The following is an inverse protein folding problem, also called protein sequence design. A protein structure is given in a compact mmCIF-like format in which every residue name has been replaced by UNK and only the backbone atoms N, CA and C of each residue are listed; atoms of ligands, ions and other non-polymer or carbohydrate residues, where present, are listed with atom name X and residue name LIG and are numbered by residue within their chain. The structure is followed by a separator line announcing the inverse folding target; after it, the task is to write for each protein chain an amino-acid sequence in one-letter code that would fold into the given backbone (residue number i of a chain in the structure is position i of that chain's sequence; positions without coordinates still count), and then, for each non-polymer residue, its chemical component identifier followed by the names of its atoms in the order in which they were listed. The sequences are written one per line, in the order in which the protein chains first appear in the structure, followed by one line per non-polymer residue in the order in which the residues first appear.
data_IF_562371947615
#
_entry.id   IF_562371947615
#
_cell.length_a   1.000
_cell.length_b   1.000
_cell.length_c   1.000
_cell.angle_alpha   90.00
_cell.angle_beta   90.00
_cell.angle_gamma   90.00
#
_symmetry.space_group_name_H-M   'P 1'
#
loop_
_entity.id
_entity.type
_entity.pdbx_description
1 polymer ?
#
# COMPACT_ATOMS: atom_id res chain seq x y z
N UNK A 1 -3.05 19.14 33.08
CA UNK A 1 -2.30 17.86 34.22
C UNK A 1 -2.60 17.15 35.42
N UNK A 2 -3.65 17.82 36.26
CA UNK A 2 -3.95 17.40 37.12
C UNK A 2 -5.55 16.53 37.10
N UNK A 3 -6.00 16.73 36.59
CA UNK A 3 -7.57 16.43 35.89
C UNK A 3 -7.29 14.71 34.88
N UNK A 4 -6.07 14.82 34.49
CA UNK A 4 -5.32 13.47 33.43
C UNK A 4 -5.26 12.33 34.56
N UNK A 5 -4.86 13.06 35.80
CA UNK A 5 -3.75 12.14 36.62
C UNK A 5 -5.12 11.39 37.72
N UNK A 6 -6.01 12.50 37.70
CA UNK A 6 -7.31 11.69 38.53
C UNK A 6 -8.14 10.89 37.90
N UNK A 7 -8.14 11.09 36.24
CA UNK A 7 -8.96 9.83 35.66
C UNK A 7 -8.10 8.56 35.44
N UNK A 8 -6.89 8.83 35.49
CA UNK A 8 -5.82 7.62 35.22
C UNK A 8 -6.11 6.79 36.63
N UNK A 9 -6.13 7.63 38.05
CA UNK A 9 -6.61 6.71 39.36
C UNK A 9 -7.61 6.56 39.47
N UNK A 10 -8.42 7.22 38.60
CA UNK A 10 -10.20 6.32 38.95
C UNK A 10 -10.16 4.68 37.86
N UNK A 11 -9.36 4.83 36.56
CA UNK A 11 -9.35 3.93 36.08
C UNK A 11 -8.60 2.40 36.29
N UNK A 12 -7.47 2.97 37.46
CA UNK A 12 -6.81 1.61 37.95
C UNK A 12 -7.77 1.46 38.87
N UNK A 13 -8.56 1.75 39.72
CA UNK A 13 -9.05 1.34 40.75
C UNK A 13 -10.12 0.74 40.45
N UNK A 14 -11.10 1.13 39.71
CA UNK A 14 -12.28 0.56 38.64
C UNK A 14 -11.35 -1.33 37.84
N UNK A 15 -10.44 -1.17 37.41
CA UNK A 15 -9.96 -2.62 36.96
C UNK A 15 -9.44 -3.43 37.93
N UNK A 16 -8.84 -2.73 39.27
CA UNK A 16 -9.02 -3.88 40.43
C UNK A 16 -10.08 -4.19 40.93
N UNK A 17 -11.06 -3.46 41.47
CA UNK A 17 -12.24 -3.93 41.44
C UNK A 17 -12.70 -4.83 41.04
N UNK A 18 -13.35 -4.92 39.27
CA UNK A 18 -13.32 -6.11 38.11
C UNK A 18 -12.55 -7.18 38.66
N UNK A 19 -11.50 -7.31 38.65
CA UNK A 19 -10.33 -8.37 39.14
C UNK A 19 -10.95 -9.07 40.25
N UNK A 20 -11.26 -8.22 41.14
CA UNK A 20 -11.76 -8.83 42.54
C UNK A 20 -13.31 -10.11 42.78
N UNK A 21 -14.01 -9.89 41.48
CA UNK A 21 -14.84 -10.09 41.39
C UNK A 21 -14.91 -11.70 40.84
N UNK A 22 -13.97 -12.32 40.36
CA UNK A 22 -13.58 -13.26 39.29
C UNK A 22 -12.91 -14.45 40.50
N UNK A 23 -13.61 -15.09 41.22
CA UNK A 23 -12.61 -16.03 42.15
C UNK A 23 -11.44 -17.06 41.49
N UNK A 24 -10.60 -16.56 41.25
CA UNK A 24 -9.72 -17.48 40.99
C UNK A 24 -8.12 -16.71 40.80
N UNK A 25 -7.38 -16.29 41.58
CA UNK A 25 -6.43 -15.06 42.05
C UNK A 25 -4.61 -16.11 41.91
N UNK A 26 -4.21 -15.48 40.88
CA UNK A 26 -2.57 -14.98 41.35
C UNK A 26 -2.18 -13.81 41.07
N UNK A 27 -2.10 -13.49 41.82
CA UNK A 27 -1.25 -11.49 41.64
C UNK A 27 -0.26 -11.47 40.43
N UNK A 28 -0.30 -10.44 39.53
CA UNK A 28 0.46 -10.42 38.53
C UNK A 28 1.66 -9.92 39.61
N UNK A 29 2.91 -10.76 39.26
CA UNK A 29 4.09 -10.52 39.92
C UNK A 29 4.51 -9.10 39.34
N UNK A 30 5.74 -8.57 40.28
CA UNK A 30 5.95 -6.95 39.85
C UNK A 30 6.53 -6.79 38.70
N UNK A 31 7.32 -7.73 38.12
CA UNK A 31 8.18 -7.70 36.81
C UNK A 31 6.61 -8.04 35.15
N UNK A 32 5.51 -8.60 36.17
CA UNK A 32 4.24 -8.28 34.66
C UNK A 32 3.48 -6.92 34.92
N UNK A 33 3.58 -6.16 36.34
CA UNK A 33 3.25 -5.51 36.56
C UNK A 33 3.68 -4.05 35.56
N UNK A 34 4.98 -3.93 36.12
CA UNK A 34 5.89 -3.36 35.12
C UNK A 34 6.01 -3.28 33.77
N UNK A 35 5.55 -4.57 33.30
CA UNK A 35 5.74 -5.06 31.53
C UNK A 35 4.42 -4.79 31.30
N UNK A 36 3.16 -4.37 32.20
CA UNK A 36 1.59 -4.00 31.75
C UNK A 36 2.16 -2.53 31.68
N UNK A 37 2.64 -1.45 32.54
CA UNK A 37 2.67 -0.44 32.43
C UNK A 37 3.20 0.20 31.46
N UNK A 38 4.89 -0.34 31.93
CA UNK A 38 5.65 -0.14 29.87
C UNK A 38 5.14 -0.26 28.71
N UNK A 39 3.98 -1.19 28.71
CA UNK A 39 2.87 -1.38 27.56
C UNK A 39 2.12 -0.15 27.35
N UNK A 40 1.60 0.17 28.23
CA UNK A 40 0.59 0.89 28.41
C UNK A 40 1.49 2.33 28.36
N UNK A 41 2.38 3.00 28.48
CA UNK A 41 3.51 4.07 28.30
C UNK A 41 3.78 3.73 26.36
N UNK A 42 3.99 2.58 26.00
CA UNK A 42 4.61 2.83 24.47
C UNK A 42 3.09 2.80 23.70
N UNK A 43 1.91 2.16 23.99
CA UNK A 43 0.55 2.65 23.29
C UNK A 43 0.21 3.99 23.81
N UNK A 44 0.12 4.61 24.78
CA UNK A 44 0.16 5.71 24.55
C UNK A 44 1.39 6.52 23.96
N UNK A 45 2.60 6.42 23.83
CA UNK A 45 3.31 6.86 22.98
C UNK A 45 3.24 6.84 21.62
N UNK A 46 2.89 5.67 21.15
CA UNK A 46 2.16 5.24 19.86
C UNK A 46 1.01 5.96 19.38
N UNK A 47 0.58 6.62 20.34
CA UNK A 47 -0.80 7.07 20.39
C UNK A 47 -0.96 8.54 19.83
N UNK A 48 0.02 9.20 20.91
CA UNK A 48 0.49 10.52 20.91
C UNK A 48 1.25 10.82 19.86
N UNK A 49 1.48 10.08 18.70
CA UNK A 49 1.64 10.00 17.62
C UNK A 49 0.45 10.99 16.55
N UNK A 50 0.91 12.29 16.63
CA UNK A 50 -0.07 12.67 15.96
C UNK A 50 0.18 13.10 14.68
N UNK A 51 -0.74 12.59 12.95
CA UNK A 51 0.00 13.07 12.09
C UNK A 51 1.20 14.32 11.65
N UNK A 52 0.52 14.83 12.41
CA UNK A 52 1.64 16.52 12.22
C UNK A 52 3.60 16.45 13.23
N UNK A 53 3.31 14.94 14.06
CA UNK A 53 4.67 14.91 14.54
C UNK A 53 5.73 14.18 12.99
N UNK A 54 4.49 13.29 12.34
CA UNK A 54 5.11 12.59 11.39
C UNK A 54 5.83 13.66 10.39
N UNK A 55 5.12 14.66 9.51
CA UNK A 55 5.77 15.98 9.46
C UNK A 55 6.52 16.62 9.77
N UNK A 56 7.27 16.73 10.92
CA UNK A 56 7.60 17.41 11.68
C UNK A 56 9.24 16.47 11.39
N UNK A 57 9.36 15.68 11.98
CA UNK A 57 10.24 14.37 11.68
C UNK A 57 10.59 14.72 9.96
N UNK A 58 9.67 15.01 9.00
CA UNK A 58 10.21 14.85 7.62
C UNK A 58 10.74 15.90 7.52
N UNK A 59 10.81 17.37 8.08
CA UNK A 59 11.54 18.13 7.61
C UNK A 59 12.89 18.60 7.80
N UNK A 60 13.55 17.48 9.15
CA UNK A 60 15.05 17.45 9.11
C UNK A 60 15.88 17.08 7.93
N UNK A 61 15.25 16.52 7.01
CA UNK A 61 16.11 16.20 5.70
C UNK A 61 15.57 16.44 4.63
N UNK A 62 14.96 17.97 4.67
CA UNK A 62 14.61 18.57 3.18
C UNK A 62 16.16 20.06 3.37
N UNK A 63 16.96 20.06 4.12
CA UNK A 63 17.58 20.93 4.35
C UNK A 63 17.99 22.11 2.88
N UNK A 64 17.85 21.08 1.63
CA UNK A 64 18.63 21.86 0.40
C UNK A 64 17.67 21.51 -0.61
N UNK A 65 16.30 21.72 -0.40
CA UNK A 65 15.61 21.99 -1.15
C UNK A 65 14.59 23.21 -1.60
N UNK A 66 14.64 24.11 -2.31
CA UNK A 66 13.57 25.71 -2.68
C UNK A 66 12.59 25.46 -1.98
N UNK A 67 11.89 26.13 -0.78
CA UNK A 67 11.24 26.05 0.06
C UNK A 67 9.82 26.03 -0.23
N UNK A 68 9.01 25.28 -0.80
CA UNK A 68 7.49 24.97 -1.13
C UNK A 68 6.58 23.78 -1.20
N UNK A 69 7.23 22.93 -0.31
CA UNK A 69 6.67 21.06 0.20
C UNK A 69 6.15 20.88 1.49
N UNK A 70 5.39 21.64 1.23
CA UNK A 70 4.54 21.40 3.14
C UNK A 70 4.09 19.74 2.44
N UNK A 71 4.67 18.75 3.30
CA UNK A 71 4.50 17.51 3.16
C UNK A 71 2.39 17.35 3.73
N UNK A 72 1.26 18.06 3.40
CA UNK A 72 0.26 17.54 3.90
C UNK A 72 0.32 16.14 3.25
N UNK A 73 -0.21 15.12 4.06
CA UNK A 73 0.05 13.53 3.04
C UNK A 73 -1.74 13.24 2.73
N UNK A 74 -2.35 14.17 1.88
CA UNK A 74 -3.73 13.66 1.44
C UNK A 74 -3.07 12.98 -0.27
N UNK A 75 -3.23 12.93 -0.59
CA UNK A 75 -3.10 11.88 -1.83
C UNK A 75 -4.49 12.84 -2.74
N UNK A 76 -3.97 13.15 -4.01
CA UNK A 76 -4.27 14.25 -4.70
C UNK A 76 -5.73 13.73 -4.83
N UNK A 77 -7.01 14.56 -4.87
CA UNK A 77 -8.01 14.66 -4.92
C UNK A 77 -8.43 14.02 -6.55
N UNK A 78 -7.75 14.83 -7.03
CA UNK A 78 -8.03 14.93 -8.44
C UNK A 78 -7.72 13.46 -9.39
N UNK A 79 -6.97 12.38 -8.67
CA UNK A 79 -6.72 11.30 -8.71
C UNK A 79 -8.07 10.27 -9.25
N UNK A 80 -9.35 10.68 -8.17
CA UNK A 80 -10.65 10.04 -8.14
C UNK A 80 -11.90 10.57 -9.02
N UNK A 81 -11.78 12.06 -8.81
CA UNK A 81 -12.47 13.13 -9.37
C UNK A 81 -12.39 13.27 -11.16
N UNK A 82 -12.73 12.10 -11.45
CA UNK A 82 -12.97 11.73 -13.38
C UNK A 82 -14.36 13.08 -12.96
N UNK A 83 -14.28 14.08 -13.53
CA UNK A 83 -16.01 14.44 -13.95
C UNK A 83 -15.93 13.45 -15.57
N UNK A 84 -16.90 12.55 -14.96
CA UNK A 84 -17.77 11.72 -15.23
C UNK A 84 -19.30 13.27 -15.78
N UNK A 85 -18.93 13.26 -16.57
CA UNK A 85 -19.90 14.72 -16.75
C UNK A 85 -21.38 14.65 -15.98
N UNK A 86 -21.91 14.96 -15.79
CA UNK A 86 -23.69 15.59 -15.88
C UNK A 86 -24.32 15.30 -17.02
N UNK A 87 -24.64 13.95 -17.26
CA UNK A 87 -26.25 14.35 -18.06
C UNK A 87 -25.84 12.17 -18.66
N UNK A 88 -25.38 11.31 -17.84
CA UNK A 88 -26.45 9.71 -18.04
C UNK A 88 -27.34 9.75 -16.62
N UNK A 89 -28.46 9.21 -17.58
CA UNK A 89 -30.06 8.51 -16.71
C UNK A 89 -29.56 8.26 -15.81
N UNK A 90 -30.18 8.56 -14.69
CA UNK A 90 -29.91 7.79 -13.29
C UNK A 90 -29.94 6.55 -12.98
N UNK A 91 -30.59 5.70 -14.23
CA UNK A 91 -30.57 4.18 -14.18
C UNK A 91 -29.34 3.79 -15.11
N UNK A 92 -28.45 4.35 -16.15
CA UNK A 92 -27.29 4.34 -16.36
C UNK A 92 -26.10 4.15 -15.20
N UNK A 93 -26.21 5.37 -14.47
CA UNK A 93 -25.50 5.77 -13.25
C UNK A 93 -25.40 4.34 -12.30
N UNK A 94 -26.69 4.06 -11.73
CA UNK A 94 -26.79 2.88 -10.83
C UNK A 94 -26.12 1.72 -11.20
N UNK A 95 -26.16 1.49 -13.24
CA UNK A 95 -26.11 0.06 -13.54
C UNK A 95 -24.80 0.69 -13.45
N UNK A 96 -23.73 1.48 -13.54
CA UNK A 96 -22.68 1.38 -13.94
C UNK A 96 -21.81 1.21 -12.42
N UNK A 97 -22.52 1.77 -11.68
CA UNK A 97 -22.07 1.82 -9.80
C UNK A 97 -22.41 0.70 -9.16
N UNK A 98 -23.05 -0.53 -10.17
CA UNK A 98 -23.17 -1.93 -10.00
C UNK A 98 -22.78 -2.55 -10.60
N UNK A 99 -21.47 -2.32 -11.60
CA UNK A 99 -20.44 -3.14 -12.13
C UNK A 99 -19.77 -2.77 -11.44
N UNK A 100 -18.89 -1.41 -10.81
CA UNK A 100 -17.87 -0.88 -10.18
C UNK A 100 -17.54 -2.26 -9.00
N UNK A 101 -16.74 -2.99 -9.31
CA UNK A 101 -16.36 -4.07 -7.84
C UNK A 101 -15.97 -2.97 -7.25
N UNK A 102 -16.24 -2.88 -6.03
CA UNK A 102 -15.22 -2.39 -5.19
C UNK A 102 -13.98 -3.60 -4.33
N UNK A 103 -12.92 -2.46 -4.68
CA UNK A 103 -11.58 -2.61 -4.39
C UNK A 103 -11.17 -4.20 -3.09
N UNK A 104 -12.19 -3.96 -2.23
CA UNK A 104 -12.52 -4.24 -0.50
C UNK A 104 -13.03 -5.92 -0.76
N UNK A 105 -13.91 -5.89 -1.84
CA UNK A 105 -14.87 -6.95 -2.24
C UNK A 105 -13.43 -8.32 -2.94
N UNK A 106 -13.51 -7.71 -3.85
CA UNK A 106 -12.27 -8.35 -4.99
C UNK A 106 -11.24 -8.77 -3.71
N UNK A 107 -10.45 -8.18 -2.40
CA UNK A 107 -9.69 -8.56 -1.61
C UNK A 107 -10.24 -9.41 -0.59
N UNK A 108 -11.74 -9.03 -0.51
CA UNK A 108 -12.06 -10.32 0.75
C UNK A 108 -12.62 -11.62 -0.24
N UNK A 109 -12.78 -11.97 -1.72
CA UNK A 109 -13.35 -13.15 -2.28
C UNK A 109 -11.73 -13.90 -2.65
N UNK A 110 -10.67 -12.93 -2.57
CA UNK A 110 -9.02 -13.72 -2.81
C UNK A 110 -8.62 -14.19 -1.56
N UNK A 111 -8.95 -13.90 -0.05
CA UNK A 111 -8.29 -13.77 0.76
C UNK A 111 -8.63 -15.47 1.19
N UNK A 112 -7.55 -16.44 1.64
CA UNK A 112 -7.62 -17.17 1.65
C UNK A 112 -6.58 -17.81 3.43
N UNK A 113 -5.62 -16.78 3.78
CA UNK A 113 -4.84 -17.39 4.68
C UNK A 113 -6.08 -18.03 5.96
N UNK A 114 -5.46 -18.96 7.04
CA UNK A 114 -6.47 -18.83 7.85
C UNK A 114 -6.47 -18.01 9.40
N UNK A 115 -7.55 -17.54 9.73
CA UNK A 115 -7.66 -16.77 10.59
C UNK A 115 -8.09 -17.24 12.13
N UNK A 116 -6.97 -17.83 12.62
CA UNK A 116 -7.63 -18.86 14.17
C UNK A 116 -7.63 -17.54 15.27
N UNK A 117 -8.88 -18.23 15.99
CA UNK A 117 -9.36 -17.43 17.05
C UNK A 117 -8.16 -17.32 18.26
N UNK A 118 -7.45 -16.14 17.73
CA UNK A 118 -6.28 -15.97 18.70
C UNK A 118 -6.35 -14.55 19.52
N UNK A 119 -6.18 -14.54 20.59
CA UNK A 119 -6.36 -13.33 21.59
C UNK A 119 -5.55 -11.91 20.89
N UNK A 120 -4.56 -12.00 20.64
CA UNK A 120 -3.50 -10.72 19.26
C UNK A 120 -4.61 -10.57 18.53
N UNK A 121 -5.16 -11.46 17.89
CA UNK A 121 -6.10 -11.08 16.03
C UNK A 121 -7.21 -10.46 16.92
N UNK A 122 -8.07 -10.75 17.83
CA UNK A 122 -9.06 -10.30 18.11
C UNK A 122 -8.81 -8.95 19.03
N UNK A 123 -7.44 -8.66 19.63
CA UNK A 123 -7.01 -7.44 20.25
C UNK A 123 -6.63 -6.37 18.82
N UNK A 124 -5.82 -6.71 17.66
CA UNK A 124 -5.93 -5.69 16.74
C UNK A 124 -7.65 -5.26 15.62
N UNK A 125 -7.91 -6.74 15.90
CA UNK A 125 -9.47 -6.05 15.31
C UNK A 125 -10.19 -5.18 15.97
N UNK A 126 -10.22 -5.15 17.71
CA UNK A 126 -11.13 -4.32 18.22
C UNK A 126 -10.17 -2.82 18.05
N UNK A 127 -8.90 -2.89 17.87
CA UNK A 127 -7.96 -1.69 18.40
C UNK A 127 -8.09 -0.60 16.42
N UNK A 128 -8.53 -1.56 15.78
CA UNK A 128 -8.75 -0.85 13.77
C UNK A 128 -10.25 -0.54 14.56
N UNK A 129 -10.98 -1.53 14.86
CA UNK A 129 -12.56 -0.92 15.00
C UNK A 129 -12.37 0.36 15.63
N UNK A 130 -12.16 0.49 16.95
CA UNK A 130 -12.13 1.70 17.68
C UNK A 130 -11.25 2.91 16.94
N UNK A 131 -10.56 2.90 15.85
CA UNK A 131 -9.81 3.94 15.02
C UNK A 131 -10.13 3.99 13.38
N UNK A 132 -11.73 4.56 13.50
CA UNK A 132 -12.33 4.76 12.35
C UNK A 132 -11.45 5.61 11.50
N UNK A 133 -10.82 6.81 12.34
CA UNK A 133 -9.87 7.76 11.67
C UNK A 133 -8.83 7.54 10.77
N UNK A 134 -8.48 6.16 11.79
CA UNK A 134 -7.13 5.71 11.16
C UNK A 134 -6.88 4.96 10.04
N UNK A 135 -8.55 4.49 9.64
CA UNK A 135 -9.22 3.31 8.79
C UNK A 135 -8.96 4.12 7.55
N UNK A 136 -9.97 5.34 7.70
CA UNK A 136 -10.52 6.39 6.85
C UNK A 136 -8.83 7.02 6.25
N UNK A 137 -8.04 7.48 6.92
CA UNK A 137 -6.71 7.65 6.47
C UNK A 137 -5.98 7.05 5.59
N UNK A 138 -5.88 6.08 6.01
CA UNK A 138 -5.33 4.51 5.27
C UNK A 138 -5.56 4.24 4.00
N UNK A 139 -7.03 4.04 4.03
CA UNK A 139 -7.59 3.51 2.94
C UNK A 139 -7.65 4.54 2.21
N UNK A 140 -7.72 6.23 2.21
CA UNK A 140 -7.24 7.01 1.33
C UNK A 140 -6.26 7.26 0.72
N UNK A 141 -4.95 6.94 1.57
CA UNK A 141 -3.92 6.91 0.30
C UNK A 141 -3.36 5.65 -0.36
N UNK A 142 -4.52 4.19 0.66
CA UNK A 142 -4.20 3.18 -0.53
C UNK A 142 -4.95 3.42 -1.92
N UNK A 143 -5.58 4.69 -2.04
CA UNK A 143 -6.19 4.33 -3.29
C UNK A 143 -5.75 4.44 -4.21
N UNK A 144 -4.28 5.44 -4.48
CA UNK A 144 -3.49 5.52 -5.97
C UNK A 144 -2.83 3.95 -6.12
N UNK A 145 -2.34 2.95 -4.91
CA UNK A 145 -1.72 2.07 -5.46
C UNK A 145 -1.97 1.01 -4.93
N UNK A 146 -3.39 0.34 -4.27
CA UNK A 146 -4.02 -0.96 -3.71
C UNK A 146 -4.23 -1.59 -5.08
N UNK A 147 -4.83 -1.61 -6.50
CA UNK A 147 -5.11 -2.01 -7.26
C UNK A 147 -3.64 -2.43 -7.72
N UNK A 148 -2.92 -1.73 -8.27
CA UNK A 148 -0.89 -1.70 -8.60
C UNK A 148 -0.62 -3.09 -7.89
N UNK A 149 -0.61 -2.74 -6.57
CA UNK A 149 0.04 -4.19 -5.64
C UNK A 149 -0.95 -5.08 -5.41
N UNK A 150 -2.22 -5.30 -5.73
CA UNK A 150 -2.79 -6.32 -6.31
C UNK A 150 -2.47 -7.24 -7.37
N UNK A 151 -2.48 -6.47 -8.43
CA UNK A 151 -2.08 -7.08 -9.74
C UNK A 151 -0.10 -7.68 -9.79
N UNK A 152 0.28 -6.98 -8.90
CA UNK A 152 1.68 -7.45 -8.54
C UNK A 152 1.48 -8.94 -7.84
N UNK A 153 1.21 -9.05 -6.71
CA UNK A 153 0.65 -9.88 -6.10
C UNK A 153 0.06 -10.82 -6.57
N UNK A 154 -1.35 -10.64 -7.24
CA UNK A 154 -1.66 -12.02 -7.89
C UNK A 154 -1.04 -12.52 -9.05
N UNK A 155 -0.07 -11.82 -10.00
CA UNK A 155 0.70 -12.05 -11.22
C UNK A 155 1.92 -13.16 -10.65
N UNK A 156 2.10 -13.65 -9.15
CA UNK A 156 2.77 -14.17 -8.78
C UNK A 156 2.94 -15.10 -7.49
N UNK A 157 1.50 -15.29 -7.98
CA UNK A 157 0.68 -16.09 -6.89
C UNK A 157 0.59 -16.31 -5.87
N UNK A 158 0.96 -15.54 -4.58
CA UNK A 158 1.12 -14.74 -3.54
C UNK A 158 -0.48 -14.41 -2.44
N UNK A 159 -0.60 -15.05 -1.39
CA UNK A 159 -1.48 -14.74 -0.83
C UNK A 159 -2.01 -13.46 -0.87
N UNK A 160 -3.33 -13.31 -0.82
CA UNK A 160 -3.69 -11.60 -1.19
C UNK A 160 -3.78 -10.99 0.23
N UNK A 161 -3.94 -11.12 0.90
CA UNK A 161 -3.33 -10.60 2.35
C UNK A 161 -2.31 -10.08 2.44
N UNK A 162 -0.98 -10.04 1.30
CA UNK A 162 0.12 -9.69 1.25
C UNK A 162 -0.29 -8.27 0.73
N UNK A 163 -1.38 -7.75 0.34
CA UNK A 163 -1.62 -6.37 -0.41
C UNK A 163 -2.24 -5.86 0.71
N UNK A 164 -2.15 -6.54 2.21
CA UNK A 164 -2.50 -5.40 3.25
C UNK A 164 -0.92 -5.41 4.14
N UNK A 165 0.32 -5.63 3.44
CA UNK A 165 1.06 -5.28 4.39
C UNK A 165 1.83 -3.79 4.17
N UNK A 166 1.47 -3.12 3.27
CA UNK A 166 2.11 -1.42 3.78
C UNK A 166 1.06 -1.08 4.28
N UNK A 167 -0.26 -1.77 4.32
CA UNK A 167 -1.23 -0.99 5.49
C UNK A 167 -0.87 -0.85 6.75
N UNK A 168 0.06 -2.44 7.18
CA UNK A 168 0.61 -2.18 9.07
C UNK A 168 2.06 -2.09 8.80
N UNK A 169 2.85 -1.69 7.69
CA UNK A 169 4.23 -0.91 7.72
C UNK A 169 4.06 0.64 7.74
N UNK A 170 3.59 0.77 6.68
CA UNK A 170 3.37 3.03 6.54
C UNK A 170 2.09 3.64 6.85
N UNK A 171 0.73 2.69 7.21
CA UNK A 171 0.07 2.87 6.87
C UNK A 171 -0.37 3.60 5.36
N UNK A 172 0.26 2.95 4.67
CA UNK A 172 0.07 3.30 3.39
C UNK A 172 0.82 4.57 2.75
N UNK A 173 1.80 5.49 3.51
CA UNK A 173 2.13 6.75 3.51
C UNK A 173 4.03 6.19 2.60
N UNK A 174 3.95 6.76 1.48
CA UNK A 174 5.11 6.36 0.24
C UNK A 174 6.23 7.23 1.12
N UNK A 175 5.96 8.43 2.19
CA UNK A 175 7.22 8.81 2.36
C UNK A 175 7.93 8.27 3.67
N UNK A 176 7.13 7.36 4.23
CA UNK A 176 7.54 6.96 5.57
C UNK A 176 8.80 6.50 5.72
N UNK A 177 9.77 6.79 7.21
CA UNK A 177 10.83 6.46 7.16
C UNK A 177 10.93 6.49 8.79
N UNK A 178 11.59 5.00 9.23
CA UNK A 178 11.16 4.55 10.40
C UNK A 178 12.76 4.79 10.93
N UNK A 179 13.04 5.06 12.27
CA UNK A 179 13.96 5.19 13.18
C UNK A 179 15.09 4.56 12.82
N UNK A 180 14.96 2.98 12.78
CA UNK A 180 15.76 1.78 12.08
C UNK A 180 16.19 2.31 10.45
N UNK A 181 15.67 3.37 9.98
CA UNK A 181 15.89 3.76 8.20
C UNK A 181 15.66 2.67 7.24
N UNK A 182 14.39 1.94 8.01
CA UNK A 182 13.24 1.78 6.97
C UNK A 182 12.68 2.72 6.15
N UNK A 183 12.23 2.62 4.73
CA UNK A 183 11.93 3.80 3.89
C UNK A 183 10.78 3.43 3.17
N UNK A 184 9.41 3.75 2.83
CA UNK A 184 8.36 4.00 1.71
C UNK A 184 7.40 3.27 2.35
N UNK A 185 6.62 2.17 1.28
CA UNK A 185 5.05 1.79 1.27
C UNK A 185 5.70 0.43 2.23
N UNK A 186 6.50 0.19 2.11
CA UNK A 186 6.93 -1.16 2.07
C UNK A 186 7.94 -1.27 3.47
N UNK A 187 8.54 -0.24 4.13
CA UNK A 187 9.33 -0.44 5.13
C UNK A 187 10.93 -1.02 5.03
N UNK A 188 11.22 -1.54 3.72
CA UNK A 188 12.81 -1.99 3.58
C UNK A 188 13.65 -0.88 4.27
N UNK A 189 14.59 -1.89 4.31
CA UNK A 189 16.05 -1.10 4.96
C UNK A 189 16.91 -1.09 3.60
N UNK A 190 17.84 -0.15 3.73
CA UNK A 190 18.98 0.23 3.00
C UNK A 190 19.41 -1.43 2.51
N UNK A 191 20.21 -2.13 3.87
CA UNK A 191 20.68 -3.52 3.45
C UNK A 191 19.59 -4.79 2.65
N UNK A 192 18.49 -4.22 2.83
CA UNK A 192 17.65 -5.43 2.49
C UNK A 192 17.51 -5.25 1.09
N UNK A 193 17.42 -3.79 1.01
CA UNK A 193 16.79 -3.55 -0.47
C UNK A 193 17.62 -3.22 -1.47
N UNK A 194 19.62 -3.38 -0.98
CA UNK A 194 20.50 -3.81 -1.69
C UNK A 194 20.69 -5.11 -2.54
N UNK A 195 19.93 -5.93 -1.61
CA UNK A 195 20.12 -7.63 -1.76
C UNK A 195 19.14 -7.89 -2.37
N UNK A 196 17.69 -7.01 -2.85
CA UNK A 196 16.84 -7.66 -3.37
C UNK A 196 17.00 -6.52 -4.64
N UNK A 197 18.21 -6.06 -5.41
CA UNK A 197 18.37 -5.72 -6.29
C UNK A 197 17.17 -3.58 -6.14
N UNK A 198 17.43 -3.10 -5.03
CA UNK A 198 16.96 -1.31 -5.02
C UNK A 198 18.11 -1.13 -5.13
N UNK A 199 17.91 0.08 -6.34
CA UNK A 199 19.07 0.76 -6.25
C UNK A 199 18.67 2.39 -5.70
N UNK A 200 20.32 3.20 -5.85
CA UNK A 200 20.58 4.33 -4.44
C UNK A 200 21.21 5.21 -5.75
N UNK A 201 21.20 6.43 -5.62
CA UNK A 201 22.11 7.35 -6.23
C UNK A 201 21.32 8.97 -6.02
N UNK A 202 22.37 9.82 -5.97
CA UNK A 202 21.90 11.33 -5.94
C UNK A 202 20.73 11.70 -6.76
N UNK A 203 19.48 12.08 -5.41
CA UNK A 203 17.95 12.43 -6.04
C UNK A 203 17.23 11.03 -6.39
N UNK A 204 17.52 10.06 -6.11
CA UNK A 204 17.08 8.40 -6.33
C UNK A 204 16.86 7.54 -4.90
N UNK A 205 16.30 7.50 -4.54
CA UNK A 205 15.96 6.11 -3.44
C UNK A 205 14.92 5.20 -4.29
N UNK A 206 15.20 4.03 -4.14
CA UNK A 206 14.34 2.95 -4.65
C UNK A 206 13.47 2.45 -4.03
N UNK A 207 13.75 2.88 -2.83
CA UNK A 207 12.76 2.11 -1.12
C UNK A 207 11.57 2.92 -1.18
N UNK A 208 11.50 4.14 -1.46
CA UNK A 208 10.62 5.35 -2.16
C UNK A 208 9.84 5.08 -3.12
N UNK A 209 10.55 4.21 -4.24
CA UNK A 209 10.05 4.50 -5.89
C UNK A 209 8.85 2.64 -5.59
N UNK A 210 7.74 3.22 -5.81
CA UNK A 210 6.36 2.39 -5.93
C UNK A 210 6.49 0.75 -6.51
N UNK A 211 7.22 0.82 -7.79
CA UNK A 211 7.53 0.00 -9.10
C UNK A 211 8.56 -0.76 -8.07
N UNK A 212 9.80 -0.59 -7.70
CA UNK A 212 11.00 -0.97 -7.72
C UNK A 212 10.79 -1.68 -6.21
N UNK A 213 10.00 -0.85 -5.22
CA UNK A 213 9.88 -2.07 -4.13
C UNK A 213 8.77 -2.22 -3.77
N UNK A 214 8.19 -2.63 -4.78
CA UNK A 214 7.13 -3.47 -4.47
C UNK A 214 7.63 -5.16 -5.13
N UNK A 215 8.61 -4.84 -6.64
CA UNK A 215 9.03 -5.80 -6.82
C UNK A 215 9.93 -6.42 -5.70
N UNK A 216 11.34 -5.61 -4.92
CA UNK A 216 11.81 -6.21 -3.92
C UNK A 216 11.14 -6.67 -2.76
N UNK A 217 9.99 -6.20 -2.37
CA UNK A 217 9.24 -6.83 -1.22
C UNK A 217 8.48 -7.86 -1.25
N UNK A 218 7.98 -8.45 -2.38
CA UNK A 218 7.29 -9.72 -3.27
C UNK A 218 8.91 -10.60 -3.36
N UNK A 219 9.76 -10.09 -4.31
CA UNK A 219 10.74 -10.99 -3.89
C UNK A 219 11.08 -11.49 -2.66
N UNK A 220 11.65 -10.95 -2.02
CA UNK A 220 11.78 -10.93 -0.36
C UNK A 220 10.84 -12.51 0.10
N UNK A 221 9.73 -11.72 -0.05
CA UNK A 221 8.55 -12.94 0.34
C UNK A 221 8.66 -14.00 -0.12
N UNK A 222 8.65 -14.37 -1.50
CA UNK A 222 9.15 -15.65 -1.99
C UNK A 222 10.03 -15.78 -1.63
N UNK A 223 11.24 -15.46 -1.48
CA UNK A 223 12.49 -16.00 -1.28
C UNK A 223 12.30 -16.51 0.10
N UNK A 224 11.41 -15.86 1.57
CA UNK A 224 11.47 -16.46 3.14
C UNK A 224 10.38 -17.74 2.87
N UNK A 225 9.24 -17.43 1.94
CA UNK A 225 8.31 -18.47 1.94
C UNK A 225 9.03 -20.03 1.13
N UNK A 226 10.06 -19.89 0.25
CA UNK A 226 11.13 -20.88 0.05
C UNK A 226 12.11 -21.33 1.19
N UNK A 227 12.60 -20.12 1.88
CA UNK A 227 13.20 -20.37 3.06
C UNK A 227 12.49 -21.62 3.97
N UNK A 228 11.33 -21.27 4.57
CA UNK A 228 10.16 -21.57 5.57
C UNK A 228 9.47 -22.77 4.86
N UNK A 229 9.80 -23.29 4.09
CA UNK A 229 9.36 -24.42 3.55
C UNK A 229 8.18 -24.37 3.56
N UNK A 230 7.58 -23.52 2.61
CA UNK A 230 6.06 -23.22 2.37
C UNK A 230 4.65 -22.52 3.38
N UNK A 231 6.23 -22.05 4.58
CA UNK A 231 5.20 -21.14 6.13
C UNK A 231 4.68 -19.64 5.92
N UNK A 232 3.79 -19.59 5.19
CA UNK A 232 3.57 -17.87 5.36
C UNK A 232 3.99 -17.17 6.55
N UNK A 233 3.21 -17.89 7.78
CA UNK A 233 3.67 -16.90 8.99
C UNK A 233 4.46 -16.92 9.60
N UNK A 234 5.64 -18.32 9.39
CA UNK A 234 6.83 -17.69 8.99
C UNK A 234 7.54 -16.76 8.53
N UNK A 235 7.08 -16.73 6.99
CA UNK A 235 8.02 -15.48 6.09
C UNK A 235 7.41 -14.34 6.53
N UNK A 236 6.02 -14.22 6.53
CA UNK A 236 5.99 -12.79 7.06
C UNK A 236 6.49 -12.23 8.42
N UNK A 237 6.65 -13.29 9.53
CA UNK A 237 7.67 -12.54 10.67
C UNK A 237 8.89 -12.59 10.44
N UNK A 238 9.62 -13.09 9.25
CA UNK A 238 10.62 -12.89 9.13
C UNK A 238 11.16 -11.97 8.51
N UNK A 239 9.88 -11.42 7.23
CA UNK A 239 10.35 -10.16 7.26
C UNK A 239 10.41 -8.83 7.83
N UNK A 240 9.10 -8.96 8.98
CA UNK A 240 9.43 -7.99 10.20
C UNK A 240 10.94 -7.68 11.15
N UNK A 241 11.12 -9.13 10.92
CA UNK A 241 12.40 -9.50 12.42
C UNK A 241 13.74 -10.31 11.79
N UNK A 242 13.43 -10.78 10.33
CA UNK A 242 14.83 -11.40 9.49
C UNK A 242 14.73 -12.32 9.87
N UNK A 243 15.03 -13.00 8.94
CA UNK A 243 15.00 -14.76 8.67
C UNK A 243 15.98 -15.58 9.70
N UNK A 244 17.62 -14.73 10.27
CA UNK A 244 18.13 -15.48 11.09
C UNK A 244 17.37 -15.49 13.04
N UNK A 245 16.63 -14.57 12.88
CA UNK A 245 15.79 -14.78 14.18
C UNK A 245 14.56 -15.54 14.57
N UNK A 246 13.71 -15.71 13.23
CA UNK A 246 12.96 -16.82 13.05
C UNK A 246 13.22 -18.20 12.95
N UNK A 247 14.29 -18.14 12.26
CA UNK A 247 14.83 -19.40 11.84
C UNK A 247 15.66 -19.92 13.39
N UNK A 248 16.42 -19.60 14.38
CA UNK A 248 16.85 -19.58 15.59
C UNK A 248 16.10 -19.61 16.99
N UNK A 249 14.86 -19.04 16.46
CA UNK A 249 13.61 -19.97 17.46
C UNK A 249 12.94 -21.12 16.98
N UNK A 250 12.87 -21.34 15.81
CA UNK A 250 12.55 -22.48 14.88
C UNK A 250 13.51 -23.80 15.78
N UNK A 251 14.59 -23.41 15.68
CA UNK A 251 15.52 -24.78 16.10
C UNK A 251 15.73 -24.59 17.74
N UNK A 252 15.53 -23.23 18.29
CA UNK A 252 15.76 -23.67 19.60
C UNK A 252 14.28 -24.66 20.35
N UNK A 253 12.97 -23.80 19.77
CA UNK A 253 12.02 -24.57 20.06
C UNK A 253 11.89 -26.14 19.35
N UNK A 254 12.48 -26.65 18.47
CA UNK A 254 12.61 -28.41 18.15
C UNK A 254 13.63 -28.62 19.18
N UNK A 255 14.60 -28.15 19.15
CA UNK A 255 15.47 -28.94 20.32
C UNK A 255 15.21 -28.94 21.83
N UNK A 256 14.11 -28.44 22.56
CA UNK A 256 13.16 -28.31 23.21
C UNK A 256 12.11 -29.09 23.19
N UNK A 257 12.01 -30.13 22.40
CA UNK A 257 10.44 -30.73 21.82
C UNK A 257 9.27 -29.89 21.83
N UNK A 258 9.63 -28.54 21.62
CA UNK A 258 8.11 -27.60 21.65
C UNK A 258 7.58 -27.41 20.35
N UNK A 259 6.34 -27.40 20.12
CA UNK A 259 5.98 -26.61 18.48
C UNK A 259 6.51 -25.87 18.09
N UNK A 260 6.85 -25.77 16.49
CA UNK A 260 7.88 -24.96 16.06
C UNK A 260 6.83 -24.10 15.10
N UNK A 261 5.49 -23.90 15.16
CA UNK A 261 4.44 -23.09 14.39
C UNK A 261 4.39 -21.89 15.36
N UNK A 262 4.39 -20.85 14.36
CA UNK A 262 4.61 -19.51 14.73
C UNK A 262 3.97 -18.87 15.52
N UNK A 263 2.46 -19.07 16.58
CA UNK A 263 2.16 -18.94 17.74
C UNK A 263 3.16 -19.50 18.73
N UNK A 264 3.76 -20.30 18.46
CA UNK A 264 4.58 -21.01 20.01
C UNK A 264 6.12 -20.51 19.46
N UNK A 265 6.40 -19.57 18.86
CA UNK A 265 7.96 -19.11 18.88
C UNK A 265 7.85 -18.12 20.00
N UNK A 266 9.49 -18.21 20.30
CA UNK A 266 10.08 -16.72 20.76
C UNK A 266 10.31 -15.67 19.96
N UNK A 267 9.83 -14.97 19.99
CA UNK A 267 10.06 -14.24 18.90
C UNK A 267 10.22 -12.33 19.36
N UNK A 268 10.33 -11.75 19.26
CA UNK A 268 10.54 -10.25 19.58
C UNK A 268 9.03 -9.64 19.67
N UNK A 269 8.54 -8.64 20.63
CA UNK A 269 7.15 -8.70 20.82
C UNK A 269 6.84 -7.90 19.80
N UNK A 270 7.01 -7.16 19.23
CA UNK A 270 7.02 -6.38 17.62
C UNK A 270 6.49 -7.11 16.71
N UNK A 271 7.44 -8.73 16.76
CA UNK A 271 6.90 -9.55 15.36
C UNK A 271 6.07 -10.47 15.80
N UNK A 272 5.99 -11.04 17.58
CA UNK A 272 4.55 -11.73 17.78
C UNK A 272 3.45 -10.79 17.18
N UNK A 273 3.30 -9.92 17.67
CA UNK A 273 2.30 -8.90 16.87
C UNK A 273 1.98 -8.16 15.54
N UNK A 274 2.62 -8.74 14.63
CA UNK A 274 2.98 -8.30 13.52
C UNK A 274 1.68 -8.72 12.73
N UNK A 275 2.16 -10.42 12.64
CA UNK A 275 1.40 -11.45 11.64
C UNK A 275 -0.21 -11.50 12.42
N UNK A 276 -0.10 -11.47 13.67
CA UNK A 276 -1.39 -10.93 14.50
C UNK A 276 -2.48 -9.66 13.68
N UNK A 277 -1.83 -8.15 13.23
CA UNK A 277 -1.99 -7.53 13.30
C UNK A 277 -2.60 -7.38 11.64
N UNK A 278 -1.79 -8.24 11.19
CA UNK A 278 -1.77 -8.54 9.60
C UNK A 278 -3.22 -9.50 9.14
N UNK A 279 -3.31 -10.23 10.00
CA UNK A 279 -4.25 -10.89 10.24
C UNK A 279 -6.01 -10.68 10.22
N UNK A 280 -5.88 -9.45 11.53
CA UNK A 280 -7.03 -8.40 11.73
C UNK A 280 -7.48 -7.83 10.81
N UNK A 281 -6.16 -7.54 9.98
CA UNK A 281 -6.59 -6.76 8.73
C UNK A 281 -7.71 -7.32 7.80
N UNK A 282 -6.66 -8.63 7.64
CA UNK A 282 -7.59 -9.71 6.92
C UNK A 282 -8.98 -9.96 7.19
N UNK A 283 -9.01 -10.14 8.17
CA UNK A 283 -10.10 -10.46 8.99
C UNK A 283 -11.79 -9.20 8.45
N UNK A 284 -10.95 -7.61 9.00
CA UNK A 284 -11.99 -6.88 8.91
C UNK A 284 -12.03 -6.69 7.32
N UNK A 285 -11.51 -6.96 6.19
CA UNK A 285 -11.42 -6.96 4.64
C UNK A 285 -13.04 -8.19 4.51
N UNK A 286 -12.26 -8.95 4.89
CA UNK A 286 -13.19 -10.56 4.59
C UNK A 286 -15.10 -10.13 5.38
N UNK A 287 -14.95 -9.59 6.26
CA UNK A 287 -16.44 -9.04 6.45
C UNK A 287 -16.44 -7.25 7.13
N UNK A 288 -16.23 -7.07 5.97
CA UNK A 288 -16.14 -5.25 6.11
C UNK A 288 -17.62 -5.09 6.84
N UNK A 289 -18.87 -5.50 6.06
CA UNK A 289 -20.08 -5.38 6.26
C UNK A 289 -20.71 -5.74 7.52
N UNK A 290 -19.97 -6.35 8.42
CA UNK A 290 -20.03 -6.98 9.76
C UNK A 290 -19.55 -5.66 10.78
N UNK A 291 -18.46 -4.88 10.18
CA UNK A 291 -17.75 -4.42 10.90
C UNK A 291 -17.95 -2.94 10.70
N UNK A 292 -19.22 -2.68 10.12
CA UNK A 292 -19.43 -0.94 9.52
C UNK A 292 -18.43 -0.04 9.37
N UNK A 293 -16.95 -0.36 9.47
CA UNK A 293 -15.88 0.55 9.08
C UNK A 293 -15.46 1.43 7.92
N UNK A 294 -15.07 2.49 7.88
CA UNK A 294 -15.03 3.83 6.89
C UNK A 294 -14.34 2.77 5.83
N UNK A 295 -13.89 1.74 5.32
CA UNK A 295 -13.23 1.42 3.86
C UNK A 295 -14.00 2.52 2.93
N UNK A 296 -12.80 3.52 2.60
CA UNK A 296 -13.10 4.41 1.00
C UNK A 296 -13.14 3.41 0.05
N UNK A 297 -14.62 3.36 -0.97
CA UNK A 297 -14.40 2.76 -2.13
C UNK A 297 -13.46 3.08 -2.69
N UNK A 298 -13.10 1.91 -3.22
CA UNK A 298 -11.26 1.98 -3.97
C UNK A 298 -11.81 1.25 -5.64
N UNK A 299 -11.82 1.72 -6.81
CA UNK A 299 -12.32 0.96 -8.06
C UNK A 299 -11.22 -0.21 -7.48
N UNK A 300 -12.22 -1.27 -8.73
CA UNK A 300 -11.29 -2.69 -9.07
C UNK A 300 -11.19 -2.67 -10.09
N UNK A 301 -10.22 -1.57 -10.59
CA UNK A 301 -9.57 -1.49 -12.00
C UNK A 301 -8.20 -0.70 -11.70
N UNK A 302 -7.30 -0.94 -12.82
CA UNK A 302 -6.05 -0.34 -12.89
C UNK A 302 -6.36 1.27 -12.76
N UNK A 303 -6.07 2.29 -11.74
CA UNK A 303 -5.91 3.78 -11.95
C UNK A 303 -4.68 4.43 -12.43
N UNK A 304 -3.83 3.46 -12.38
CA UNK A 304 -2.31 4.00 -12.65
C UNK A 304 -1.67 3.23 -13.18
N UNK A 305 -0.38 3.34 -14.36
CA UNK A 305 0.00 2.53 -15.17
C UNK A 305 1.41 2.91 -15.02
N UNK A 306 2.37 1.82 -15.52
CA UNK A 306 3.60 1.85 -15.49
C UNK A 306 4.17 2.18 -17.15
N UNK A 307 4.98 3.93 -17.08
CA UNK A 307 5.28 4.00 -18.38
C UNK A 307 6.94 4.78 -18.21
N UNK A 308 7.76 3.78 -18.96
CA UNK A 308 9.31 3.47 -19.20
C UNK A 308 9.91 4.72 -19.73
N UNK A 309 10.88 5.31 -19.13
CA UNK A 309 11.34 6.66 -19.50
C UNK A 309 13.22 6.47 -19.38
N UNK A 310 13.88 6.46 -20.67
CA UNK A 310 15.10 5.93 -21.14
C UNK A 310 16.10 7.00 -21.07
N UNK A 311 15.66 8.45 -20.81
CA UNK A 311 16.27 9.69 -21.11
C UNK A 311 16.55 10.25 -19.66
N UNK A 312 16.85 11.48 -19.22
CA UNK A 312 17.23 12.40 -18.34
C UNK A 312 16.59 13.25 -18.33
N UNK A 313 14.97 13.49 -17.55
CA UNK A 313 14.17 14.31 -18.11
C UNK A 313 13.80 14.79 -16.24
N UNK A 314 13.06 15.78 -16.35
CA UNK A 314 12.16 16.56 -15.13
C UNK A 314 10.84 16.01 -15.17
N UNK A 315 10.50 15.51 -13.96
CA UNK A 315 9.05 15.04 -13.92
C UNK A 315 8.55 15.97 -13.68
N UNK A 316 8.46 17.50 -13.79
CA UNK A 316 8.23 18.46 -14.05
C UNK A 316 7.38 18.82 -15.44
N UNK A 317 8.60 18.12 -16.49
CA UNK A 317 8.36 18.15 -17.48
C UNK A 317 7.28 16.93 -18.19
N UNK A 318 7.78 15.71 -17.14
CA UNK A 318 6.47 14.69 -17.54
C UNK A 318 5.51 14.81 -17.28
N UNK A 319 5.07 15.79 -16.22
CA UNK A 319 3.07 15.90 -15.69
C UNK A 319 2.87 16.96 -16.36
N UNK A 320 3.51 17.87 -17.16
CA UNK A 320 3.38 19.47 -18.33
C UNK A 320 3.04 18.17 -19.66
N UNK A 321 3.45 17.19 -19.71
CA UNK A 321 3.20 16.26 -21.06
C UNK A 321 2.18 15.68 -20.63
N UNK A 322 2.09 14.84 -19.85
CA UNK A 322 0.50 13.90 -19.04
C UNK A 322 -0.23 15.39 -18.85
N UNK A 323 -0.31 16.56 -18.84
CA UNK A 323 -1.20 17.73 -18.27
C UNK A 323 -2.07 17.82 -16.70
N UNK A 324 -0.91 16.92 -16.28
CA UNK A 324 -1.08 16.22 -14.92
C UNK A 324 -0.60 17.52 -13.40
N UNK A 325 -0.99 17.64 -12.60
CA UNK A 325 -0.33 18.65 -11.06
C UNK A 325 1.14 17.89 -11.15
N UNK A 326 2.13 18.84 -11.27
CA UNK A 326 3.55 18.22 -10.50
C UNK A 326 3.86 17.56 -9.02
N UNK A 327 2.89 17.94 -8.39
CA UNK A 327 3.14 17.14 -6.78
C UNK A 327 2.23 15.93 -6.99
N UNK A 328 1.10 15.66 -7.70
CA UNK A 328 0.28 14.58 -8.06
C UNK A 328 1.40 13.70 -8.86
N UNK A 329 1.63 13.93 -9.52
CA UNK A 329 3.17 13.01 -10.51
C UNK A 329 4.47 12.15 -9.74
N UNK A 330 5.12 13.02 -8.49
CA UNK A 330 5.95 13.22 -7.16
C UNK A 330 5.73 12.29 -6.29
N UNK A 331 4.06 12.61 -5.84
CA UNK A 331 3.67 11.63 -5.49
C UNK A 331 3.21 10.06 -5.41
N UNK A 332 3.03 10.00 -6.85
CA UNK A 332 2.91 8.53 -7.40
C UNK A 332 4.48 7.93 -7.84
N UNK A 333 5.88 8.89 -7.45
CA UNK A 333 7.26 8.49 -7.99
C UNK A 333 7.79 8.94 -6.96
N UNK A 334 7.64 8.96 -5.53
CA UNK A 334 8.62 9.13 -4.52
C UNK A 334 9.71 9.03 -4.50
N UNK A 335 10.32 8.24 -5.51
CA UNK A 335 11.48 7.12 -5.13
C UNK A 335 12.35 8.44 -5.86
N UNK A 336 11.66 9.43 -6.87
CA UNK A 336 12.69 10.42 -7.59
C UNK A 336 13.14 11.49 -7.11
N UNK A 337 13.45 11.23 -5.98
CA UNK A 337 13.87 12.39 -4.97
C UNK A 337 14.62 13.54 -5.19
N UNK A 338 15.29 13.27 -6.57
CA UNK A 338 15.93 14.59 -6.95
C UNK A 338 15.12 15.36 -8.32
N UNK A 339 14.28 15.09 -8.26
CA UNK A 339 12.91 15.10 -9.43
C UNK A 339 13.60 15.05 -10.96
N UNK A 340 14.45 14.27 -11.14
CA UNK A 340 14.53 13.79 -12.35
C UNK A 340 14.71 12.46 -12.46
N UNK A 341 14.41 11.96 -13.44
CA UNK A 341 14.83 10.69 -14.47
C UNK A 341 16.02 10.19 -14.78
N UNK A 342 16.96 9.02 -14.73
CA UNK A 342 17.69 8.58 -14.50
C UNK A 342 18.80 8.45 -16.27
N UNK A 343 19.46 8.80 -16.71
CA UNK A 343 19.65 8.54 -18.34
C UNK A 343 20.77 7.38 -18.45
N UNK A 344 20.14 6.61 -19.30
CA UNK A 344 20.95 5.01 -19.91
C UNK A 344 20.48 4.17 -18.78
N UNK A 345 19.17 4.20 -18.17
CA UNK A 345 18.64 3.02 -17.22
C UNK A 345 16.76 3.45 -18.07
N UNK A 346 16.38 2.20 -18.00
CA UNK A 346 14.75 2.42 -18.29
C UNK A 346 14.01 2.33 -16.36
N UNK A 347 13.61 3.65 -16.52
CA UNK A 347 12.95 4.21 -15.18
C UNK A 347 11.43 4.26 -15.44
N UNK A 348 11.15 3.31 -14.62
CA UNK A 348 10.17 2.82 -14.62
C UNK A 348 9.30 4.33 -13.76
N UNK A 349 8.44 4.74 -14.25
CA UNK A 349 7.21 5.56 -13.30
C UNK A 349 5.53 5.75 -13.38
N UNK A 350 4.82 5.47 -12.50
CA UNK A 350 3.61 5.71 -12.47
C UNK A 350 2.83 6.72 -12.97
N UNK A 351 2.31 6.80 -14.26
CA UNK A 351 1.11 7.73 -14.37
C UNK A 351 -0.29 7.78 -13.95
N UNK A 352 -1.26 8.42 -14.02
CA UNK A 352 -2.58 8.39 -13.88
C UNK A 352 -3.23 7.77 -15.41
N UNK A 353 -3.60 6.75 -15.77
CA UNK A 353 -4.53 6.14 -17.03
C UNK A 353 -4.97 7.52 -17.60
N UNK A 354 -5.76 7.83 -17.15
CA UNK A 354 -6.11 9.00 -17.98
C UNK A 354 -5.71 9.90 -18.28
N UNK A 355 -4.46 10.29 -17.93
CA UNK A 355 -3.22 11.69 -18.42
C UNK A 355 -2.41 10.94 -19.84
N UNK A 356 -2.52 9.40 -19.90
CA UNK A 356 -2.14 9.27 -20.79
C UNK A 356 -2.03 9.10 -22.21
N UNK A 357 -3.43 9.83 -22.86
CA UNK A 357 -3.43 10.15 -24.04
C UNK A 357 -2.82 11.70 -24.35
N UNK A 358 -3.12 12.29 -23.37
CA UNK A 358 -2.08 13.58 -23.16
C UNK A 358 -0.71 13.41 -23.57
N UNK A 359 -0.58 12.58 -22.69
CA UNK A 359 1.28 12.11 -22.38
C UNK A 359 1.36 11.83 -23.89
N UNK A 360 1.15 10.82 -24.38
CA UNK A 360 1.15 10.53 -25.61
C UNK A 360 1.57 11.18 -27.00
N UNK A 361 0.16 12.13 -26.85
CA UNK A 361 0.41 12.98 -28.39
C UNK A 361 1.09 14.26 -27.73
N UNK A 362 1.94 14.56 -27.16
CA UNK A 362 3.47 15.12 -26.74
C UNK A 362 4.09 14.98 -26.99
N UNK A 363 5.00 15.68 -26.47
CA UNK A 363 6.65 15.59 -26.87
C UNK A 363 6.93 14.31 -25.87
N UNK A 364 6.13 13.49 -25.51
CA UNK A 364 6.96 12.58 -24.18
C UNK A 364 7.79 10.75 -25.28
N UNK A 365 7.30 11.02 -26.98
CA UNK A 365 7.69 10.39 -27.59
C UNK A 365 9.40 10.22 -27.78
N UNK A 366 9.83 11.40 -27.58
CA UNK A 366 11.22 11.65 -27.64
C UNK A 366 11.81 11.47 -26.27
N UNK A 367 11.73 10.85 -25.60
CA UNK A 367 12.34 10.19 -24.02
C UNK A 367 11.33 8.81 -23.51
N UNK A 368 10.31 8.03 -24.02
CA UNK A 368 9.95 7.03 -23.83
C UNK A 368 10.61 5.43 -24.48
N UNK A 369 10.25 4.62 -24.00
CA UNK A 369 10.75 3.82 -24.75
C UNK A 369 9.49 2.94 -25.37
N UNK A 370 8.29 3.04 -25.15
CA UNK A 370 7.57 2.62 -25.79
C UNK A 370 6.50 3.58 -26.75
N UNK A 371 6.78 3.83 -27.79
CA UNK A 371 5.68 4.50 -28.77
C UNK A 371 4.86 4.80 -28.88
N UNK A 372 3.65 4.40 -27.96
CA UNK A 372 2.27 4.30 -28.20
C UNK A 372 2.05 5.49 -29.32
N UNK A 373 0.67 5.22 -30.14
CA UNK A 373 0.14 5.95 -30.98
C UNK A 373 -1.25 6.22 -30.39
N UNK A 374 -1.28 7.51 -30.86
CA UNK A 374 -3.21 8.08 -30.31
C UNK A 374 -3.91 7.98 -31.66
N UNK A 375 -4.80 6.87 -31.82
CA UNK A 375 -6.08 7.04 -32.37
C UNK A 375 -7.04 7.79 -32.26
N UNK A 376 -7.06 8.48 -33.24
CA UNK A 376 -9.00 9.48 -32.86
C UNK A 376 -10.13 8.74 -34.04
N UNK A 377 -10.61 8.16 -32.76
CA UNK A 377 -11.96 7.38 -33.39
C UNK A 377 -12.71 8.40 -34.47
N UNK A 378 -13.06 8.12 -35.57
CA UNK A 378 -14.13 8.48 -36.57
C UNK A 378 -15.32 7.60 -36.52
N UNK A 379 -16.40 8.58 -37.03
CA UNK A 379 -17.45 7.75 -37.34
C UNK A 379 -17.60 6.58 -37.87
N UNK A 380 -17.81 5.29 -37.76
CA UNK A 380 -17.79 4.37 -38.35
C UNK A 380 -16.75 3.18 -37.63
N UNK A 381 -16.05 3.95 -36.95
CA UNK A 381 -14.94 3.23 -36.83
C UNK A 381 -15.12 2.13 -35.40
N UNK A 382 -14.90 0.82 -35.45
CA UNK A 382 -14.95 -0.39 -34.29
C UNK A 382 -13.66 -0.33 -33.49
N UNK A 383 -13.47 -0.58 -32.63
CA UNK A 383 -12.93 -1.71 -31.42
C UNK A 383 -11.68 -3.12 -32.59
N UNK A 384 -12.88 -3.84 -33.24
CA UNK A 384 -12.40 -4.52 -33.76
C UNK A 384 -11.47 -4.32 -34.94
N UNK A 385 -11.93 -3.14 -35.89
CA UNK A 385 -11.13 -2.60 -36.86
C UNK A 385 -9.74 -1.52 -36.65
N UNK A 386 -9.66 -0.96 -35.38
CA UNK A 386 -9.19 -0.69 -34.62
C UNK A 386 -7.73 -1.45 -34.40
N UNK A 387 -8.01 -2.77 -33.83
CA UNK A 387 -7.15 -3.73 -32.89
C UNK A 387 -6.70 -4.49 -34.27
N UNK A 388 -7.44 -4.56 -35.30
CA UNK A 388 -6.44 -5.15 -36.93
C UNK A 388 -5.52 -4.10 -37.39
N UNK A 389 -5.66 -3.23 -37.56
CA UNK A 389 -5.02 -2.37 -37.87
C UNK A 389 -3.75 -1.76 -37.39
N UNK A 390 -3.77 -2.39 -35.92
CA UNK A 390 -2.73 -1.79 -35.05
C UNK A 390 -2.09 -3.22 -34.77
N UNK A 391 -2.23 -3.83 -35.37
CA UNK A 391 -1.67 -5.36 -34.80
C UNK A 391 -1.87 -6.16 -33.21
N UNK A 392 -3.28 -5.68 -32.77
CA UNK A 392 -3.27 -5.54 -31.34
C UNK A 392 -5.03 -6.51 -30.72
N UNK A 393 -5.34 -6.98 -29.62
CA UNK A 393 -6.69 -7.66 -29.43
C UNK A 393 -7.29 -6.14 -29.26
N UNK A 394 -8.97 -6.46 -29.28
CA UNK A 394 -9.90 -5.58 -28.50
C UNK A 394 -9.46 -5.71 -27.38
N UNK A 395 -9.40 -6.88 -26.36
CA UNK A 395 -9.02 -7.15 -25.19
C UNK A 395 -8.31 -6.12 -24.72
N UNK A 396 -6.73 -5.98 -25.52
CA UNK A 396 -5.85 -4.97 -25.24
C UNK A 396 -5.84 -3.79 -25.26
N UNK A 397 -6.85 -3.47 -26.39
CA UNK A 397 -7.00 -1.96 -26.35
C UNK A 397 -8.06 -1.33 -25.42
N UNK A 398 -9.12 -2.20 -25.03
CA UNK A 398 -9.93 -2.04 -24.11
C UNK A 398 -8.90 -2.17 -22.52
N UNK A 399 -7.89 -2.64 -22.55
CA UNK A 399 -7.21 -2.88 -21.19
C UNK A 399 -6.27 -1.34 -21.09
N UNK A 400 -5.95 -1.38 -22.22
CA UNK A 400 -4.76 0.34 -22.58
C UNK A 400 -5.54 1.40 -22.41
N UNK A 401 -6.94 1.40 -22.80
CA UNK A 401 -7.78 2.74 -22.65
C UNK A 401 -8.66 2.40 -21.59
N UNK A 402 -8.93 1.89 -20.71
CA UNK A 402 -9.86 1.78 -19.65
C UNK A 402 -10.90 1.44 -20.17
N UNK A 403 -11.46 0.89 -21.40
CA UNK A 403 -12.63 0.50 -21.71
C UNK A 403 -13.55 -0.16 -21.39
N UNK A 404 -14.27 -0.28 -20.62
CA UNK A 404 -15.77 -1.29 -19.73
C UNK A 404 -16.51 -1.89 -20.67
N UNK A 405 -16.30 -1.20 -22.30
CA UNK A 405 -17.42 -2.02 -23.14
C UNK A 405 -16.92 -2.41 -24.22
N UNK A 406 -17.81 -2.26 -25.90
CA UNK A 406 -16.81 -2.15 -27.00
C UNK A 406 -17.31 -0.69 -27.57
N UNK A 407 -18.19 0.80 -26.86
CA UNK A 407 -18.87 1.80 -27.17
C UNK A 407 -17.57 2.60 -27.06
N UNK A 408 -17.35 3.39 -27.96
CA UNK A 408 -16.35 4.25 -28.42
C UNK A 408 -16.79 5.60 -29.35
N UNK A 409 -16.54 6.72 -29.26
CA UNK A 409 -17.03 7.55 -29.71
C UNK A 409 -16.74 8.37 -30.39
N UNK A 410 -17.39 8.82 -31.82
CA UNK A 410 -16.33 9.54 -32.87
C UNK A 410 -16.09 10.68 -32.12
N UNK A 411 -14.63 11.08 -32.53
CA UNK A 411 -13.49 12.30 -31.75
C UNK A 411 -12.87 11.67 -30.52
N UNK A 412 -13.62 10.67 -30.17
CA UNK A 412 -12.48 9.55 -28.84
C UNK A 412 -11.11 10.06 -29.37
N UNK A 413 -10.02 10.22 -28.18
CA UNK A 413 -8.54 9.66 -28.61
C UNK A 413 -8.44 8.38 -27.48
N UNK A 414 -8.10 7.29 -28.39
CA UNK A 414 -7.24 5.85 -27.77
C UNK A 414 -6.03 5.86 -28.21
N UNK A 415 -5.36 5.12 -26.86
CA UNK A 415 -3.95 4.73 -27.04
C UNK A 415 -3.86 3.15 -27.98
N UNK A 416 -2.95 3.22 -28.95
CA UNK A 416 -3.25 2.20 -29.61
C UNK A 416 -1.61 1.63 -29.63
N UNK A 417 -0.73 0.18 -29.47
CA UNK A 417 0.31 -0.21 -29.59
C UNK A 417 0.92 0.07 -30.68
N UNK A 418 2.31 0.60 -30.82
CA UNK A 418 3.19 0.38 -32.22
C UNK A 418 2.19 -0.36 -33.33
N UNK A 419 2.71 0.15 -34.46
CA UNK A 419 2.79 -0.75 -35.37
C UNK A 419 3.95 -1.17 -35.69
#
# INVERSE_FOLDING_TARGET
MMLIKQMQQASITLLLAILMLSGCQTVPSEAEQAALQAEQERIALNLAIQPDDYAKRCEISHHEFDGSYIATGSVPHYLYSSPLHHSASSVIQKEAARLQYDMWDKLAANMDMPIPNNRRIRYYRKWFIDKPEHIDTVTQRAQPFLFYIYEQVEARDLPIEIVLLPFIESSFDQYAYSSQGASGLWQITRATGKTFGLKYWQGYDGRRDIVASTDAALDLLEYLHKKFKGNWLHAIAAYNTGEGRVRNAIKKNKAAGKPTDFWSLQLPKETRLYVPKLLAMSSIVQHKNHYGLPLNSIAAQPVVTEVVVNRRVKLKTIAKDAKMNSRDLFALNPGYTGGYTVKGRDNKLLLPRNTLPSFYSSNSQRYTKHHFQIHRIKAGDSLNEIAQINNTTVSSLRQLNDLTGSFITAGQQIIVPPK
#
